data_IF_451215384523
#
_entry.id   IF_451215384523
#
_cell.length_a   1.000
_cell.length_b   1.000
_cell.length_c   1.000
_cell.angle_alpha   90.00
_cell.angle_beta   90.00
_cell.angle_gamma   90.00
#
_symmetry.space_group_name_H-M   'P 1'
#
loop_
_entity.id
_entity.type
_entity.pdbx_description
1 polymer ?
#
# COMPACT_ATOMS: atom_id res chain seq x y z
N UNK A 1 -158.40 -71.35 -194.21
CA UNK A 1 -157.50 -72.17 -193.20
C UNK A 1 -156.49 -72.41 -193.04
N UNK A 2 -155.18 -72.14 -194.10
CA UNK A 2 -153.91 -71.91 -194.16
C UNK A 2 -153.36 -70.94 -193.50
N UNK A 3 -154.32 -69.90 -192.87
CA UNK A 3 -153.81 -68.53 -192.36
C UNK A 3 -153.75 -68.29 -190.47
N UNK A 4 -154.39 -69.43 -189.79
CA UNK A 4 -154.73 -69.17 -188.90
C UNK A 4 -153.43 -70.01 -187.67
N UNK A 5 -153.12 -71.25 -188.58
CA UNK A 5 -151.82 -71.84 -187.51
C UNK A 5 -150.84 -71.52 -188.00
N UNK A 6 -150.48 -70.07 -188.99
CA UNK A 6 -149.08 -69.41 -188.73
C UNK A 6 -148.73 -68.61 -187.81
N UNK A 7 -149.92 -68.02 -186.95
CA UNK A 7 -150.03 -67.00 -186.04
C UNK A 7 -149.68 -67.40 -184.73
N UNK A 8 -150.20 -68.71 -184.44
CA UNK A 8 -149.83 -69.31 -183.08
C UNK A 8 -148.58 -69.64 -183.26
N UNK A 9 -147.57 -70.19 -183.95
CA UNK A 9 -145.97 -70.53 -183.77
C UNK A 9 -145.34 -69.40 -184.06
N UNK A 10 -145.21 -68.56 -183.81
CA UNK A 10 -144.38 -67.42 -184.11
C UNK A 10 -144.66 -66.70 -182.71
N UNK A 11 -145.67 -66.44 -182.17
CA UNK A 11 -146.01 -66.19 -180.98
C UNK A 11 -145.21 -67.03 -179.53
N UNK A 12 -145.38 -68.28 -180.13
CA UNK A 12 -144.70 -69.06 -179.08
C UNK A 12 -143.23 -69.11 -179.00
N UNK A 13 -142.93 -69.32 -179.99
CA UNK A 13 -141.12 -68.88 -180.26
C UNK A 13 -140.64 -67.28 -179.78
N UNK A 14 -141.25 -66.65 -180.15
CA UNK A 14 -140.88 -64.94 -179.26
C UNK A 14 -141.28 -65.11 -177.63
N UNK A 15 -142.27 -65.88 -177.28
CA UNK A 15 -141.93 -66.19 -175.74
C UNK A 15 -140.70 -66.89 -175.41
N UNK A 16 -140.61 -68.02 -176.07
CA UNK A 16 -139.27 -69.05 -175.60
C UNK A 16 -138.05 -68.53 -175.68
N UNK A 17 -137.60 -67.64 -176.95
CA UNK A 17 -136.64 -66.42 -177.04
C UNK A 17 -136.67 -65.49 -175.80
N UNK A 18 -138.00 -64.90 -175.25
CA UNK A 18 -137.95 -63.90 -174.12
C UNK A 18 -137.40 -64.66 -173.06
N UNK A 19 -137.80 -65.87 -172.48
CA UNK A 19 -137.68 -66.48 -171.08
C UNK A 19 -136.19 -67.63 -171.13
N UNK A 20 -135.70 -67.75 -172.78
CA UNK A 20 -134.05 -67.93 -172.21
C UNK A 20 -133.36 -66.94 -172.46
N UNK A 21 -133.84 -65.30 -173.44
CA UNK A 21 -133.01 -64.12 -172.30
C UNK A 21 -132.99 -64.38 -170.91
N UNK A 22 -134.33 -63.84 -170.67
CA UNK A 22 -134.39 -63.96 -168.80
C UNK A 22 -133.61 -64.84 -168.16
N UNK A 23 -133.54 -66.18 -168.62
CA UNK A 23 -132.78 -67.11 -167.34
C UNK A 23 -131.32 -67.05 -167.68
N UNK A 24 -130.85 -66.09 -168.85
CA UNK A 24 -129.45 -65.97 -169.30
C UNK A 24 -128.79 -64.50 -168.36
N UNK A 25 -129.84 -63.90 -168.38
CA UNK A 25 -129.77 -62.56 -167.70
C UNK A 25 -129.59 -62.93 -166.57
N UNK A 26 -130.88 -64.04 -165.80
CA UNK A 26 -130.45 -64.51 -163.93
C UNK A 26 -129.05 -64.93 -164.10
N UNK A 27 -128.95 -66.06 -164.60
CA UNK A 27 -127.13 -66.90 -164.65
C UNK A 27 -126.00 -65.46 -164.56
N UNK A 28 -126.24 -64.79 -165.51
CA UNK A 28 -125.44 -63.67 -165.47
C UNK A 28 -125.06 -63.13 -164.17
N UNK A 29 -126.48 -62.27 -164.20
CA UNK A 29 -126.19 -61.63 -162.57
C UNK A 29 -125.92 -62.90 -161.28
N UNK A 30 -126.18 -63.79 -161.49
CA UNK A 30 -125.85 -64.60 -160.07
C UNK A 30 -124.22 -64.87 -160.42
N UNK A 31 -123.45 -64.86 -161.42
CA UNK A 31 -122.03 -65.17 -161.99
C UNK A 31 -121.24 -64.16 -161.30
N UNK A 32 -121.89 -62.26 -161.97
CA UNK A 32 -121.34 -61.39 -161.31
C UNK A 32 -121.71 -61.46 -160.08
N UNK A 33 -122.78 -61.81 -158.78
CA UNK A 33 -122.71 -61.66 -157.89
C UNK A 33 -121.73 -63.08 -156.98
N UNK A 34 -121.39 -64.36 -157.37
CA UNK A 34 -120.60 -64.84 -157.15
C UNK A 34 -119.03 -64.45 -157.28
N UNK A 35 -118.74 -63.84 -158.58
CA UNK A 35 -117.45 -62.72 -158.77
C UNK A 35 -117.07 -62.07 -157.59
N UNK A 36 -117.99 -60.66 -157.41
CA UNK A 36 -118.05 -60.05 -156.46
C UNK A 36 -117.66 -60.21 -155.29
N UNK A 37 -118.82 -61.66 -154.71
CA UNK A 37 -118.10 -62.43 -153.30
C UNK A 37 -116.82 -62.76 -153.14
N UNK A 38 -116.17 -63.28 -154.61
CA UNK A 38 -114.97 -64.02 -154.43
C UNK A 38 -114.20 -62.91 -154.54
N UNK A 39 -114.16 -61.72 -154.84
CA UNK A 39 -113.01 -60.51 -154.92
C UNK A 39 -113.36 -60.07 -153.90
N UNK A 40 -114.54 -59.75 -153.19
CA UNK A 40 -114.47 -59.15 -151.99
C UNK A 40 -113.85 -60.28 -150.61
N UNK A 41 -113.84 -61.29 -151.09
CA UNK A 41 -113.35 -61.79 -150.30
C UNK A 41 -111.77 -62.41 -150.39
N UNK A 42 -111.37 -62.05 -151.77
CA UNK A 42 -109.94 -61.99 -151.45
C UNK A 42 -109.30 -60.66 -151.27
N UNK A 43 -109.98 -59.54 -151.30
CA UNK A 43 -109.83 -58.09 -150.55
C UNK A 43 -109.49 -57.92 -149.35
N UNK A 44 -110.71 -59.16 -148.31
CA UNK A 44 -110.34 -59.13 -147.19
C UNK A 44 -109.72 -59.98 -146.52
N UNK A 45 -109.16 -61.25 -147.80
CA UNK A 45 -107.71 -62.07 -147.16
C UNK A 45 -106.55 -61.27 -146.79
N UNK A 46 -106.40 -60.70 -148.44
CA UNK A 46 -105.25 -59.61 -148.69
C UNK A 46 -105.53 -58.54 -147.53
N UNK A 47 -106.21 -58.28 -146.80
CA UNK A 47 -106.16 -57.03 -146.12
C UNK A 47 -106.29 -57.71 -144.62
N UNK A 48 -106.63 -59.29 -144.23
CA UNK A 48 -106.02 -59.67 -142.78
C UNK A 48 -104.76 -60.11 -142.76
N UNK A 49 -103.80 -60.64 -143.96
CA UNK A 49 -102.75 -61.38 -143.95
C UNK A 49 -101.70 -59.94 -144.12
N UNK A 50 -102.10 -58.89 -144.36
CA UNK A 50 -101.47 -57.34 -144.30
C UNK A 50 -101.21 -56.97 -142.98
N UNK A 51 -102.91 -57.11 -142.06
CA UNK A 51 -102.47 -57.25 -140.67
C UNK A 51 -101.77 -58.03 -140.16
N UNK A 52 -102.00 -59.55 -140.03
CA UNK A 52 -100.68 -59.96 -139.49
C UNK A 52 -99.47 -60.19 -139.77
N UNK A 53 -99.07 -59.58 -140.90
CA UNK A 53 -97.65 -59.00 -140.84
C UNK A 53 -97.30 -57.69 -140.81
N UNK A 54 -98.21 -56.63 -140.54
CA UNK A 54 -97.86 -55.59 -139.49
C UNK A 54 -97.91 -55.85 -138.15
N UNK A 55 -98.64 -57.13 -137.56
CA UNK A 55 -98.67 -57.07 -136.19
C UNK A 55 -97.09 -58.15 -135.56
N UNK A 56 -96.68 -58.92 -136.91
CA UNK A 56 -95.45 -59.59 -137.17
C UNK A 56 -94.49 -58.90 -136.92
N UNK A 57 -94.09 -57.26 -137.39
CA UNK A 57 -93.22 -56.64 -137.83
C UNK A 57 -93.08 -55.72 -136.33
N UNK A 58 -94.36 -55.65 -136.31
CA UNK A 58 -94.63 -54.90 -134.44
C UNK A 58 -93.78 -55.66 -133.27
N UNK A 59 -94.34 -56.88 -133.23
CA UNK A 59 -93.87 -57.71 -132.11
C UNK A 59 -91.79 -57.76 -132.43
N UNK A 60 -92.25 -58.36 -133.84
CA UNK A 60 -90.30 -58.18 -134.33
C UNK A 60 -89.77 -56.95 -133.59
N UNK A 61 -90.31 -55.45 -133.67
CA UNK A 61 -89.37 -54.59 -133.58
C UNK A 61 -89.31 -54.25 -131.65
N UNK A 62 -90.60 -54.47 -131.25
CA UNK A 62 -90.96 -54.87 -129.94
C UNK A 62 -89.63 -55.69 -129.15
N UNK A 63 -89.18 -56.43 -129.45
CA UNK A 63 -88.67 -57.84 -129.40
C UNK A 63 -86.91 -57.63 -129.57
N UNK A 64 -86.69 -56.03 -130.19
CA UNK A 64 -85.26 -55.68 -130.93
C UNK A 64 -85.11 -54.44 -129.97
N UNK A 65 -86.06 -53.88 -129.39
CA UNK A 65 -86.37 -52.33 -128.67
C UNK A 65 -86.20 -53.16 -127.08
N UNK A 66 -86.81 -54.54 -126.61
CA UNK A 66 -86.12 -55.06 -125.24
C UNK A 66 -84.85 -55.71 -125.34
N UNK A 67 -84.04 -56.01 -126.75
CA UNK A 67 -82.99 -56.57 -126.45
C UNK A 67 -81.96 -55.21 -126.09
N UNK A 68 -82.51 -54.10 -127.03
CA UNK A 68 -81.41 -52.72 -126.55
C UNK A 68 -81.25 -52.14 -125.69
N UNK A 69 -82.61 -52.17 -125.00
CA UNK A 69 -82.94 -51.82 -123.53
C UNK A 69 -82.27 -52.79 -122.50
N UNK A 70 -82.10 -54.35 -122.46
CA UNK A 70 -81.98 -55.03 -121.94
C UNK A 70 -80.02 -55.08 -122.05
N UNK A 71 -79.48 -54.52 -122.92
CA UNK A 71 -78.31 -54.62 -123.35
C UNK A 71 -77.83 -53.25 -122.37
N UNK A 72 -78.51 -52.13 -122.58
CA UNK A 72 -78.46 -50.69 -122.20
C UNK A 72 -78.15 -50.71 -120.75
N UNK A 73 -79.09 -51.57 -119.88
CA UNK A 73 -79.05 -51.66 -118.96
C UNK A 73 -77.92 -52.77 -118.30
N UNK A 74 -78.06 -53.81 -119.04
CA UNK A 74 -76.24 -54.35 -118.69
C UNK A 74 -74.99 -53.41 -118.72
N UNK A 75 -75.03 -52.55 -119.78
CA UNK A 75 -73.87 -51.37 -119.72
C UNK A 75 -73.51 -50.57 -118.77
N UNK A 76 -75.14 -50.35 -118.25
CA UNK A 76 -74.89 -49.20 -117.67
C UNK A 76 -74.52 -49.98 -115.47
N UNK A 77 -75.03 -51.45 -115.51
CA UNK A 77 -74.63 -52.02 -114.52
C UNK A 77 -73.20 -52.56 -114.49
N UNK A 78 -72.65 -52.92 -115.42
CA UNK A 78 -71.41 -52.55 -115.93
C UNK A 78 -70.53 -51.37 -115.64
N UNK A 79 -70.67 -50.37 -115.73
CA UNK A 79 -70.34 -48.72 -115.68
C UNK A 79 -70.54 -48.67 -114.00
N UNK A 80 -71.32 -48.88 -113.62
CA UNK A 80 -71.80 -48.70 -112.16
C UNK A 80 -70.75 -49.62 -110.70
N UNK A 81 -70.74 -50.41 -111.69
CA UNK A 81 -70.00 -51.56 -110.89
C UNK A 81 -68.46 -51.24 -111.05
N UNK A 82 -68.07 -50.32 -112.34
CA UNK A 82 -66.44 -50.35 -112.49
C UNK A 82 -66.26 -48.66 -111.69
N UNK A 83 -67.00 -47.83 -111.73
CA UNK A 83 -67.37 -46.89 -110.56
C UNK A 83 -67.09 -46.98 -109.10
N UNK A 84 -67.88 -48.10 -108.49
CA UNK A 84 -67.94 -47.96 -107.33
C UNK A 84 -66.50 -48.77 -106.72
N UNK A 85 -66.22 -49.71 -108.11
CA UNK A 85 -64.51 -50.30 -107.71
C UNK A 85 -63.46 -49.30 -107.52
N UNK A 86 -64.04 -47.86 -108.54
CA UNK A 86 -62.62 -47.26 -108.47
C UNK A 86 -63.04 -45.83 -107.45
N UNK A 87 -63.97 -46.30 -106.68
CA UNK A 87 -64.39 -45.02 -105.67
C UNK A 87 -64.18 -45.71 -104.58
N UNK A 88 -64.09 -47.26 -104.35
CA UNK A 88 -63.15 -48.22 -102.97
C UNK A 88 -61.85 -48.03 -103.03
N UNK A 89 -60.91 -48.08 -104.64
CA UNK A 89 -59.61 -48.01 -104.53
C UNK A 89 -59.27 -46.81 -103.63
N UNK A 90 -60.10 -45.62 -104.30
CA UNK A 90 -59.36 -44.36 -103.97
C UNK A 90 -59.97 -44.05 -102.64
N UNK A 91 -60.86 -44.93 -101.69
CA UNK A 91 -61.02 -44.44 -100.52
C UNK A 91 -60.30 -45.38 -99.67
N UNK A 92 -59.79 -46.49 -100.39
CA UNK A 92 -58.33 -47.31 -99.42
C UNK A 92 -57.02 -46.27 -99.88
N UNK A 93 -56.77 -46.37 -100.76
CA UNK A 93 -55.59 -45.00 -101.10
C UNK A 93 -55.99 -43.96 -100.10
N UNK A 94 -56.61 -43.06 -100.00
CA UNK A 94 -56.87 -41.84 -99.23
C UNK A 94 -56.60 -42.34 -97.54
N UNK A 95 -57.02 -43.52 -97.18
CA UNK A 95 -56.87 -44.08 -96.02
C UNK A 95 -55.31 -44.87 -95.46
N UNK A 96 -55.23 -44.99 -96.82
CA UNK A 96 -53.52 -45.36 -96.67
C UNK A 96 -52.33 -44.01 -96.08
N UNK A 97 -52.96 -43.14 -97.28
CA UNK A 97 -51.98 -41.63 -97.09
C UNK A 97 -52.76 -40.93 -96.03
N UNK A 98 -53.71 -40.77 -95.39
CA UNK A 98 -54.08 -40.61 -94.40
C UNK A 98 -53.29 -40.91 -92.72
N UNK A 99 -53.13 -42.39 -92.82
CA UNK A 99 -52.25 -42.91 -91.71
C UNK A 99 -50.86 -42.90 -91.81
N UNK A 100 -50.34 -42.88 -93.04
CA UNK A 100 -49.08 -42.53 -93.35
C UNK A 100 -48.57 -41.05 -93.27
N UNK A 101 -49.48 -39.86 -93.08
CA UNK A 101 -49.37 -38.64 -92.88
C UNK A 101 -49.42 -38.86 -91.09
N UNK A 102 -50.59 -39.23 -90.32
CA UNK A 102 -50.97 -39.40 -89.32
C UNK A 102 -49.30 -40.44 -88.02
N UNK A 103 -49.15 -41.16 -88.80
CA UNK A 103 -47.63 -41.82 -88.27
C UNK A 103 -46.55 -40.94 -88.58
N UNK A 104 -46.15 -40.46 -89.53
CA UNK A 104 -44.94 -39.85 -89.64
C UNK A 104 -45.00 -38.56 -88.75
N UNK A 105 -46.37 -37.70 -88.02
CA UNK A 105 -46.65 -36.69 -87.34
C UNK A 105 -46.40 -37.19 -85.97
N UNK A 106 -46.76 -38.37 -85.73
CA UNK A 106 -46.48 -38.93 -84.18
C UNK A 106 -45.17 -39.07 -84.25
N UNK A 107 -44.34 -39.75 -85.29
CA UNK A 107 -42.90 -39.63 -85.16
C UNK A 107 -42.03 -38.48 -85.12
N UNK A 108 -42.62 -37.54 -85.51
CA UNK A 108 -41.83 -36.02 -85.34
C UNK A 108 -42.46 -35.45 -84.09
N UNK A 109 -43.15 -35.69 -83.77
CA UNK A 109 -43.24 -35.52 -82.18
C UNK A 109 -42.90 -36.40 -81.43
N UNK A 110 -42.59 -37.45 -81.77
CA UNK A 110 -41.60 -38.50 -80.78
C UNK A 110 -39.99 -37.59 -80.68
N UNK A 111 -39.64 -37.50 -82.00
CA UNK A 111 -38.20 -36.41 -82.13
C UNK A 111 -37.95 -35.14 -81.55
N UNK A 112 -39.42 -33.91 -81.45
CA UNK A 112 -39.16 -33.17 -80.87
C UNK A 112 -38.90 -33.11 -79.38
N UNK A 113 -40.11 -34.23 -78.89
CA UNK A 113 -40.11 -34.54 -77.24
C UNK A 113 -38.53 -34.88 -76.92
N UNK A 114 -37.57 -35.95 -77.65
CA UNK A 114 -36.43 -36.57 -77.60
C UNK A 114 -35.80 -35.22 -77.36
N UNK A 115 -35.35 -33.96 -78.46
CA UNK A 115 -35.00 -33.30 -78.46
C UNK A 115 -34.99 -32.20 -77.14
N UNK A 116 -36.86 -32.02 -76.99
CA UNK A 116 -36.56 -30.98 -75.92
C UNK A 116 -36.06 -31.48 -74.20
N UNK A 117 -36.61 -33.20 -74.49
CA UNK A 117 -35.33 -33.83 -73.40
C UNK A 117 -34.06 -33.85 -72.95
N UNK A 118 -33.03 -33.70 -74.74
CA UNK A 118 -31.66 -33.21 -74.11
C UNK A 118 -31.30 -32.17 -74.06
N UNK A 119 -32.09 -31.05 -74.82
CA UNK A 119 -31.90 -29.65 -74.08
C UNK A 119 -32.61 -29.37 -72.44
N UNK A 120 -33.19 -30.35 -71.81
CA UNK A 120 -33.65 -29.74 -70.87
C UNK A 120 -32.26 -30.57 -69.38
N UNK A 121 -31.79 -32.09 -70.11
CA UNK A 121 -30.97 -32.55 -69.77
C UNK A 121 -28.80 -31.60 -69.95
N UNK A 122 -29.27 -30.68 -70.92
CA UNK A 122 -27.95 -30.35 -71.19
C UNK A 122 -28.18 -28.55 -70.13
N UNK A 123 -28.77 -28.05 -70.23
CA UNK A 123 -29.37 -27.01 -69.02
C UNK A 123 -29.07 -27.63 -67.92
N UNK A 124 -29.45 -28.41 -67.32
CA UNK A 124 -29.36 -29.14 -66.09
C UNK A 124 -28.03 -29.04 -65.99
N UNK A 125 -27.66 -29.84 -67.00
CA UNK A 125 -25.49 -29.92 -66.74
C UNK A 125 -25.20 -28.49 -66.24
N UNK A 126 -25.53 -27.59 -67.07
CA UNK A 126 -24.87 -26.00 -67.21
C UNK A 126 -25.11 -25.31 -66.13
N UNK A 127 -26.52 -25.64 -65.39
CA UNK A 127 -26.69 -25.28 -63.90
C UNK A 127 -25.90 -25.82 -63.24
N UNK A 128 -25.37 -27.15 -63.39
CA UNK A 128 -25.02 -27.84 -61.89
C UNK A 128 -23.02 -27.17 -62.25
N UNK A 129 -23.07 -27.12 -63.47
CA UNK A 129 -21.88 -26.53 -63.09
C UNK A 129 -21.71 -25.12 -62.83
N UNK A 130 -22.31 -24.03 -63.30
CA UNK A 130 -22.70 -22.45 -62.75
C UNK A 130 -22.65 -22.65 -60.96
N UNK A 131 -23.27 -23.57 -60.16
CA UNK A 131 -23.92 -23.55 -59.22
C UNK A 131 -22.21 -24.19 -58.34
N UNK A 132 -21.55 -25.18 -59.26
CA UNK A 132 -20.20 -25.56 -58.47
C UNK A 132 -19.07 -24.79 -58.65
N UNK A 133 -19.33 -23.78 -59.65
CA UNK A 133 -18.23 -22.51 -59.74
C UNK A 133 -18.62 -21.19 -58.63
N UNK A 134 -20.31 -21.34 -58.53
CA UNK A 134 -20.33 -20.23 -57.37
C UNK A 134 -20.37 -20.47 -56.43
N UNK A 135 -20.03 -21.96 -55.60
CA UNK A 135 -19.63 -22.07 -54.75
C UNK A 135 -18.05 -21.88 -54.44
N UNK A 136 -17.61 -22.71 -55.45
CA UNK A 136 -15.96 -22.02 -55.17
C UNK A 136 -15.28 -20.82 -55.43
N UNK A 137 -16.27 -19.49 -55.73
CA UNK A 137 -16.01 -18.25 -55.50
C UNK A 137 -16.52 -17.86 -54.37
N UNK A 138 -17.86 -18.43 -53.78
CA UNK A 138 -17.92 -18.03 -52.51
C UNK A 138 -16.77 -19.32 -51.19
N UNK A 139 -16.36 -20.10 -51.60
CA UNK A 139 -15.28 -20.37 -50.55
C UNK A 139 -14.01 -19.55 -50.29
N UNK A 140 -13.80 -19.13 -52.04
CA UNK A 140 -12.30 -18.51 -51.98
C UNK A 140 -12.50 -16.76 -51.22
N UNK A 141 -13.75 -16.45 -51.55
CA UNK A 141 -13.96 -14.93 -50.88
C UNK A 141 -14.18 -15.28 -49.19
N UNK A 142 -14.52 -16.43 -48.53
CA UNK A 142 -14.08 -16.73 -47.25
C UNK A 142 -13.36 -17.21 -46.90
N UNK A 143 -12.45 -17.62 -47.65
CA UNK A 143 -10.77 -17.42 -47.09
C UNK A 143 -10.15 -16.24 -47.34
N UNK A 144 -9.92 -15.77 -48.51
CA UNK A 144 -9.49 -14.42 -48.40
C UNK A 144 -10.03 -13.45 -47.31
N UNK A 145 -11.08 -13.43 -46.57
CA UNK A 145 -11.84 -12.84 -45.43
C UNK A 145 -11.00 -13.20 -44.11
N UNK A 146 -11.33 -14.71 -44.31
CA UNK A 146 -10.12 -14.94 -42.83
C UNK A 146 -8.55 -14.49 -43.28
N UNK A 147 -8.00 -14.56 -44.54
CA UNK A 147 -6.76 -14.32 -44.32
C UNK A 147 -6.73 -12.31 -44.33
N UNK A 148 -7.12 -11.66 -44.46
CA UNK A 148 -7.15 -10.36 -44.26
C UNK A 148 -7.95 -10.10 -42.96
N UNK A 149 -8.20 -11.01 -42.08
CA UNK A 149 -8.98 -10.71 -40.75
C UNK A 149 -7.50 -11.57 -39.89
N UNK A 150 -7.00 -12.00 -39.95
CA UNK A 150 -5.49 -12.75 -39.21
C UNK A 150 -4.67 -12.00 -39.63
N UNK A 151 -4.84 -11.29 -40.90
CA UNK A 151 -3.25 -10.53 -41.09
C UNK A 151 -3.67 -9.09 -40.19
N UNK A 152 -4.77 -8.45 -40.07
CA UNK A 152 -5.47 -7.55 -38.80
C UNK A 152 -5.04 -8.28 -38.01
N UNK A 153 -5.00 -9.13 -37.31
CA UNK A 153 -5.14 -9.95 -36.06
C UNK A 153 -3.30 -9.79 -35.81
N UNK A 154 -2.90 -10.07 -36.43
CA UNK A 154 -1.28 -10.51 -36.53
C UNK A 154 -0.47 -8.95 -36.36
N UNK A 155 -1.06 -8.14 -37.09
CA UNK A 155 -0.59 -6.96 -36.59
C UNK A 155 -1.01 -6.28 -35.54
N UNK A 156 -1.97 -6.54 -34.88
CA UNK A 156 -2.27 -6.42 -34.15
C UNK A 156 -1.54 -6.75 -32.23
N UNK A 157 -1.43 -8.25 -32.68
CA UNK A 157 -0.35 -8.78 -31.47
C UNK A 157 1.15 -8.63 -31.88
N UNK A 158 1.31 -8.10 -32.97
CA UNK A 158 2.75 -7.33 -33.10
C UNK A 158 2.71 -6.34 -32.50
N UNK A 159 2.01 -5.21 -32.77
CA UNK A 159 1.93 -4.19 -31.91
C UNK A 159 2.07 -3.87 -30.58
N UNK A 160 1.03 -5.07 -29.61
CA UNK A 160 0.78 -5.42 -28.88
C UNK A 160 1.46 -5.76 -27.86
N UNK A 161 2.10 -6.51 -28.61
CA UNK A 161 4.17 -7.68 -28.09
C UNK A 161 4.89 -6.38 -28.14
N UNK A 162 4.99 -5.41 -29.07
CA UNK A 162 6.26 -4.79 -29.39
C UNK A 162 5.98 -3.71 -27.94
N UNK A 163 4.43 -2.84 -27.76
CA UNK A 163 4.19 -2.49 -26.54
C UNK A 163 4.75 -2.80 -24.89
N UNK A 164 4.03 -4.09 -24.96
CA UNK A 164 4.33 -5.11 -23.63
C UNK A 164 6.11 -5.17 -23.32
N UNK A 165 6.73 -5.01 -24.59
CA UNK A 165 8.26 -4.85 -24.65
C UNK A 165 8.79 -3.65 -24.08
N UNK A 166 8.22 -2.58 -24.34
CA UNK A 166 8.73 -1.14 -24.20
C UNK A 166 8.24 -0.96 -22.51
N UNK A 167 7.27 -1.54 -22.28
CA UNK A 167 6.55 -1.35 -20.83
C UNK A 167 7.31 -1.95 -20.35
N UNK A 168 7.72 -3.39 -20.28
CA UNK A 168 8.89 -4.34 -19.40
C UNK A 168 10.21 -3.17 -19.01
N UNK A 169 10.55 -2.58 -20.55
CA UNK A 169 11.80 -2.03 -20.56
C UNK A 169 11.56 -0.40 -19.57
N UNK A 170 10.28 0.16 -19.89
CA UNK A 170 10.43 1.10 -18.51
C UNK A 170 10.53 1.03 -17.21
N UNK A 171 9.72 -0.65 -16.62
CA UNK A 171 9.52 -1.37 -15.69
C UNK A 171 11.15 -0.87 -14.94
N UNK A 172 11.94 -1.91 -15.78
CA UNK A 172 13.15 -2.52 -15.60
C UNK A 172 14.24 -1.21 -15.58
N UNK A 173 13.80 0.02 -16.21
CA UNK A 173 14.55 1.27 -15.92
C UNK A 173 13.95 1.86 -14.46
N UNK A 174 12.82 2.26 -14.29
CA UNK A 174 12.57 2.30 -13.20
C UNK A 174 12.98 1.16 -11.84
N UNK A 175 12.86 0.41 -12.05
CA UNK A 175 13.71 -0.85 -11.13
C UNK A 175 15.06 -0.11 -10.78
N UNK A 176 15.97 -0.43 -11.70
CA UNK A 176 17.50 0.22 -11.44
C UNK A 176 17.46 1.44 -10.54
N UNK A 177 16.38 2.65 -11.04
CA UNK A 177 16.54 3.68 -10.62
C UNK A 177 16.23 3.58 -9.00
N UNK A 178 15.22 3.04 -8.46
CA UNK A 178 15.28 2.79 -7.20
C UNK A 178 15.99 2.13 -6.72
N UNK A 179 16.49 0.43 -7.20
CA UNK A 179 18.21 0.62 -7.08
C UNK A 179 19.27 1.58 -6.00
N UNK A 180 19.02 2.41 -7.57
CA UNK A 180 20.38 3.45 -7.32
C UNK A 180 19.93 4.44 -5.53
N UNK A 181 18.91 4.82 -5.63
CA UNK A 181 18.25 5.88 -4.74
C UNK A 181 18.30 5.19 -2.96
N UNK A 182 18.12 3.84 -3.47
CA UNK A 182 18.71 3.12 -2.30
C UNK A 182 19.61 2.99 -1.99
N UNK A 183 20.49 2.47 -2.61
CA UNK A 183 22.37 2.67 -2.25
C UNK A 183 22.43 3.81 -2.18
N UNK A 184 22.13 4.82 -2.90
CA UNK A 184 22.74 6.01 -2.03
C UNK A 184 22.26 6.73 -0.51
N UNK A 185 20.94 6.06 -0.44
CA UNK A 185 20.33 6.41 1.04
C UNK A 185 20.89 5.63 2.09
N UNK A 186 21.48 4.04 1.75
CA UNK A 186 22.01 3.39 2.60
C UNK A 186 24.00 3.95 2.83
N UNK A 187 24.18 4.07 1.38
CA UNK A 187 25.80 4.85 2.27
C UNK A 187 25.30 6.23 2.64
N UNK A 188 24.19 6.86 2.54
CA UNK A 188 24.70 8.22 3.45
C UNK A 188 24.30 7.97 5.23
N UNK A 189 23.11 6.87 5.29
CA UNK A 189 22.80 6.67 6.54
C UNK A 189 24.24 5.86 7.29
N UNK A 190 25.33 5.31 6.37
CA UNK A 190 26.12 4.56 6.81
C UNK A 190 27.17 5.82 7.08
N UNK A 191 27.43 6.74 6.45
CA UNK A 191 28.52 8.18 6.58
C UNK A 191 28.32 8.59 7.73
N UNK A 192 26.43 8.55 7.93
CA UNK A 192 26.18 9.65 8.96
C UNK A 192 25.93 8.97 10.45
N UNK A 193 26.39 7.10 10.60
CA UNK A 193 26.56 6.31 11.41
C UNK A 193 28.17 6.30 11.93
N UNK A 194 29.18 6.23 10.73
CA UNK A 194 30.14 6.82 11.09
C UNK A 194 30.21 7.41 11.64
N UNK A 195 30.21 9.05 10.96
CA UNK A 195 30.42 10.50 12.07
C UNK A 195 29.68 10.23 13.43
N UNK A 196 28.16 9.68 13.63
CA UNK A 196 28.03 9.74 14.68
C UNK A 196 29.08 8.85 15.81
N UNK A 197 29.18 7.97 15.06
CA UNK A 197 30.39 6.82 15.97
C UNK A 197 31.55 7.61 16.40
N UNK A 198 32.14 8.25 15.39
CA UNK A 198 33.53 8.65 15.56
C UNK A 198 33.64 9.85 16.54
N UNK A 199 32.31 11.15 16.79
CA UNK A 199 31.85 11.60 17.08
C UNK A 199 31.99 10.74 18.90
N UNK A 200 30.90 10.34 19.43
CA UNK A 200 31.11 9.50 20.43
C UNK A 200 32.58 9.41 21.10
N UNK A 201 33.25 8.55 20.04
CA UNK A 201 34.60 8.41 20.15
C UNK A 201 35.37 9.13 21.00
N UNK A 202 35.50 10.07 20.25
CA UNK A 202 36.19 11.30 20.24
C UNK A 202 35.64 12.46 22.04
N UNK A 203 34.22 12.46 21.91
CA UNK A 203 33.59 12.36 22.92
C UNK A 203 34.09 11.96 24.19
N UNK A 204 34.28 10.27 24.03
CA UNK A 204 34.38 9.27 25.30
C UNK A 204 36.30 9.73 25.05
N UNK A 205 36.94 9.73 24.59
CA UNK A 205 38.37 10.06 24.66
C UNK A 205 38.49 11.74 25.21
N UNK A 206 37.63 12.73 24.97
CA UNK A 206 37.52 13.64 25.98
C UNK A 206 37.16 13.04 27.31
N UNK A 207 36.12 13.01 27.73
CA UNK A 207 36.19 12.17 28.76
C UNK A 207 37.03 11.35 29.80
N UNK A 208 37.38 10.29 29.29
CA UNK A 208 38.55 9.86 29.83
C UNK A 208 39.78 10.64 30.08
N UNK A 209 40.28 11.71 28.98
CA UNK A 209 41.28 12.63 29.16
C UNK A 209 40.91 13.41 30.49
N UNK A 210 39.74 13.86 30.60
CA UNK A 210 39.35 14.95 31.43
C UNK A 210 39.70 14.15 33.13
N UNK A 211 39.15 12.93 33.00
CA UNK A 211 38.94 11.70 34.41
C UNK A 211 40.18 11.90 34.93
N UNK A 212 41.20 11.65 33.84
CA UNK A 212 42.83 11.55 34.35
C UNK A 212 43.40 12.61 34.26
N UNK A 213 42.95 13.94 33.51
CA UNK A 213 43.54 15.01 34.53
C UNK A 213 43.33 15.32 35.74
N UNK A 214 41.91 15.24 36.21
CA UNK A 214 41.60 15.51 36.99
C UNK A 214 42.12 14.45 38.42
N UNK A 215 42.00 13.39 38.17
CA UNK A 215 42.53 12.45 38.78
C UNK A 215 44.09 13.07 39.15
N UNK A 216 44.83 13.44 38.02
CA UNK A 216 46.49 13.88 38.42
C UNK A 216 46.31 15.01 39.26
N UNK A 217 45.47 15.86 38.72
CA UNK A 217 45.19 17.48 39.37
C UNK A 217 44.87 16.98 40.53
N UNK A 218 44.16 16.04 41.47
CA UNK A 218 44.15 15.79 42.50
C UNK A 218 44.85 15.14 43.69
N UNK A 219 45.87 14.51 42.68
CA UNK A 219 46.93 13.81 43.24
C UNK A 219 48.31 15.40 43.57
N UNK A 220 48.14 15.80 42.62
CA UNK A 220 49.18 16.86 42.89
C UNK A 220 48.53 17.70 43.84
N UNK A 221 47.33 18.03 44.57
CA UNK A 221 46.62 19.09 45.22
C UNK A 221 46.92 18.28 46.70
N UNK A 222 46.55 16.96 46.85
CA UNK A 222 47.27 16.09 48.13
C UNK A 222 48.74 16.45 48.29
N UNK A 223 49.24 15.82 47.26
CA UNK A 223 50.69 16.34 47.49
C UNK A 223 51.49 17.81 48.16
N UNK A 224 50.91 18.72 47.59
CA UNK A 224 51.09 20.04 47.72
C UNK A 224 50.67 20.07 49.36
N UNK A 225 49.10 19.93 49.71
CA UNK A 225 48.56 19.92 51.00
C UNK A 225 49.81 19.14 51.76
N UNK A 226 50.51 17.63 51.73
CA UNK A 226 51.02 16.92 52.59
C UNK A 226 52.68 17.99 52.54
N UNK A 227 52.73 18.51 51.53
CA UNK A 227 53.92 19.53 52.00
C UNK A 227 53.56 21.04 52.35
N UNK A 228 52.96 21.32 52.75
CA UNK A 228 52.33 22.43 53.36
C UNK A 228 52.18 21.78 54.85
N UNK A 229 51.55 21.03 55.32
CA UNK A 229 50.98 19.96 56.52
C UNK A 229 52.79 19.66 57.03
N UNK A 230 53.57 19.53 56.11
CA UNK A 230 55.34 19.33 56.80
C UNK A 230 55.81 20.46 57.07
N UNK A 231 55.38 21.45 56.07
CA UNK A 231 56.27 23.01 56.70
C UNK A 231 55.47 23.75 57.76
N UNK A 232 54.17 23.40 57.91
CA UNK A 232 53.74 23.66 59.24
C UNK A 232 54.27 22.88 60.19
N UNK A 233 54.34 21.93 59.92
CA UNK A 233 55.15 21.28 61.14
C UNK A 233 56.12 21.18 61.69
N UNK A 234 56.96 21.44 60.65
CA UNK A 234 58.26 22.57 60.89
C UNK A 234 58.21 23.41 61.82
N UNK A 235 57.71 24.38 60.88
CA UNK A 235 57.50 25.78 61.52
C UNK A 235 57.07 25.58 63.26
N UNK A 236 56.06 24.62 63.34
CA UNK A 236 55.76 24.01 65.05
C UNK A 236 57.09 23.79 66.01
N UNK A 237 57.69 22.60 65.30
CA UNK A 237 58.49 22.04 65.56
C UNK A 237 59.85 23.31 66.26
N UNK A 238 59.82 24.39 65.24
CA UNK A 238 60.96 25.00 65.27
C UNK A 238 60.11 26.38 66.80
N UNK A 239 59.25 26.53 66.51
CA UNK A 239 58.50 27.11 67.81
C UNK A 239 58.48 26.16 69.17
N UNK A 240 58.04 25.28 68.92
CA UNK A 240 58.72 24.56 70.39
C UNK A 240 59.89 24.74 71.01
N UNK A 241 60.81 24.43 69.91
CA UNK A 241 62.23 24.97 70.31
C UNK A 241 62.80 25.95 70.70
N UNK A 242 61.79 27.44 69.91
CA UNK A 242 62.51 27.86 70.50
C UNK A 242 61.49 28.62 71.86
N UNK A 243 60.42 27.75 72.27
CA UNK A 243 59.99 27.93 73.53
C UNK A 243 60.67 27.32 74.42
N UNK A 244 61.09 26.16 74.08
CA UNK A 244 62.34 25.61 74.91
C UNK A 244 63.29 25.96 75.68
N UNK A 245 63.99 27.41 74.60
CA UNK A 245 65.37 27.60 75.11
C UNK A 245 65.00 29.16 75.87
N UNK A 246 63.33 29.39 75.19
CA UNK A 246 63.22 30.90 76.20
C UNK A 246 62.64 30.24 77.53
N UNK A 247 62.23 28.93 77.69
CA UNK A 247 62.41 28.52 79.19
C UNK A 247 63.16 28.34 79.94
N UNK A 248 63.91 28.10 79.46
CA UNK A 248 65.46 27.87 79.88
C UNK A 248 66.40 29.26 80.12
N UNK A 249 66.06 29.82 79.56
CA UNK A 249 66.50 31.37 79.81
C UNK A 249 65.64 31.87 81.13
N UNK A 250 64.94 31.73 80.93
CA UNK A 250 63.78 32.49 82.12
C UNK A 250 63.66 31.35 83.73
N UNK A 251 64.25 30.39 83.69
CA UNK A 251 64.86 29.37 84.66
C UNK A 251 66.31 29.87 85.26
N UNK A 252 67.04 30.21 84.25
CA UNK A 252 68.55 30.68 84.82
C UNK A 252 68.43 32.33 85.28
N UNK A 253 67.64 33.26 85.09
CA UNK A 253 67.11 34.50 85.42
C UNK A 253 66.56 33.91 86.70
N UNK A 254 65.82 33.33 86.73
CA UNK A 254 65.30 32.57 88.51
C UNK A 254 66.06 32.25 88.95
N UNK A 255 67.15 31.59 88.34
CA UNK A 255 68.31 31.40 89.57
C UNK A 255 69.03 32.52 89.57
N UNK A 256 69.69 33.63 88.91
CA UNK A 256 70.22 34.04 88.85
C UNK A 256 69.83 35.22 90.08
N UNK A 257 68.41 35.93 89.84
CA UNK A 257 67.55 36.54 90.63
C UNK A 257 67.53 35.73 92.31
N UNK A 258 67.31 34.49 92.50
CA UNK A 258 67.31 33.99 93.89
C UNK A 258 68.76 34.13 94.25
N UNK A 259 70.15 34.03 93.52
CA UNK A 259 71.08 33.72 94.11
C UNK A 259 71.40 35.34 94.84
N UNK A 260 71.20 36.35 93.61
CA UNK A 260 71.63 37.63 94.03
C UNK A 260 70.66 37.94 95.45
N UNK A 261 69.18 37.47 95.54
CA UNK A 261 68.69 37.70 96.54
C UNK A 261 68.70 37.26 97.85
N UNK A 262 69.61 35.83 97.83
CA UNK A 262 70.77 35.32 98.86
C UNK A 262 71.47 36.43 99.32
N UNK A 263 72.23 36.42 98.32
CA UNK A 263 73.48 37.30 98.87
C UNK A 263 73.54 38.69 99.33
N UNK A 264 72.02 39.24 98.92
CA UNK A 264 71.62 40.64 99.68
C UNK A 264 71.16 40.48 101.19
N UNK A 265 70.64 39.01 101.23
CA UNK A 265 70.10 38.65 102.79
C UNK A 265 71.52 38.42 103.32
N UNK A 266 72.27 37.85 103.24
CA UNK A 266 73.74 37.39 103.74
C UNK A 266 74.04 38.48 104.12
N UNK A 267 74.52 39.73 102.76
CA UNK A 267 75.00 41.81 103.31
C UNK A 267 74.48 42.04 104.79
N UNK A 268 72.88 41.87 104.60
CA UNK A 268 72.13 42.53 105.43
C UNK A 268 71.93 41.84 106.78
N UNK A 269 72.54 40.34 106.82
CA UNK A 269 72.70 39.76 108.26
C UNK A 269 74.01 40.40 108.68
N UNK A 270 75.10 40.52 108.21
CA UNK A 270 76.47 41.28 108.06
C UNK A 270 76.25 42.44 109.22
N UNK A 271 75.64 43.28 108.23
CA UNK A 271 75.66 44.68 108.54
C UNK A 271 74.95 44.55 109.97
N UNK A 272 73.84 44.11 110.16
CA UNK A 272 72.87 44.21 111.31
C UNK A 272 74.13 43.46 112.39
N UNK A 273 74.51 42.51 112.60
CA UNK A 273 75.83 42.02 113.57
C UNK A 273 76.67 43.17 113.63
N UNK A 274 77.23 43.88 112.83
CA UNK A 274 78.40 45.19 112.98
C UNK A 274 77.59 46.57 113.24
N UNK A 275 76.36 46.15 113.26
CA UNK A 275 75.61 47.99 113.89
C UNK A 275 75.02 47.26 115.68
N UNK A 276 74.46 46.24 116.21
CA UNK A 276 74.38 45.26 117.07
C UNK A 276 75.99 45.08 117.60
N UNK A 277 77.43 45.02 117.60
CA UNK A 277 78.79 45.51 118.09
C UNK A 277 78.88 46.56 118.11
N UNK A 278 78.53 47.78 117.46
CA UNK A 278 78.64 49.16 117.95
C UNK A 278 78.09 49.92 118.90
N UNK A 279 76.89 49.49 119.10
CA UNK A 279 75.81 49.93 119.77
C UNK A 279 76.30 48.87 121.49
N UNK A 280 77.02 47.80 121.65
CA UNK A 280 77.52 47.58 123.08
C UNK A 280 78.52 48.33 122.97
N UNK A 281 79.95 49.15 122.32
CA UNK A 281 80.92 49.63 122.60
C UNK A 281 80.61 51.14 122.92
N UNK A 282 79.35 51.73 122.63
CA UNK A 282 78.87 52.65 122.83
C UNK A 282 77.96 52.70 124.21
N UNK A 283 77.48 52.08 124.41
CA UNK A 283 76.67 51.63 126.07
C UNK A 283 77.65 51.85 127.19
N UNK A 284 79.25 51.22 126.85
CA UNK A 284 80.26 50.72 128.33
C UNK A 284 81.17 52.25 128.06
N UNK A 285 81.47 52.87 127.40
CA UNK A 285 82.00 54.23 127.22
C UNK A 285 81.13 55.51 127.88
N UNK A 286 79.67 55.08 127.98
CA UNK A 286 78.63 56.54 128.38
C UNK A 286 78.68 56.19 130.00
N UNK A 287 78.91 54.66 130.43
CA UNK A 287 78.99 54.59 131.82
C UNK A 287 79.71 54.97 132.44
N UNK A 288 81.31 54.85 132.08
CA UNK A 288 82.45 55.35 132.20
C UNK A 288 82.39 56.80 132.35
N UNK A 289 81.98 57.53 131.73
CA UNK A 289 82.04 58.81 131.70
C UNK A 289 81.00 59.44 132.66
N UNK A 290 79.94 58.29 133.29
CA UNK A 290 78.82 59.13 133.71
C UNK A 290 79.38 58.91 135.48
N UNK A 291 79.67 58.17 135.80
CA UNK A 291 81.18 57.46 136.95
C UNK A 291 81.79 58.46 137.30
N UNK A 292 82.78 59.49 136.51
CA UNK A 292 83.78 60.74 136.22
C UNK A 292 83.28 61.43 136.87
N UNK A 293 82.17 62.02 136.31
CA UNK A 293 81.02 63.16 136.17
C UNK A 293 80.45 63.27 138.00
N UNK A 294 80.09 62.42 138.27
CA UNK A 294 79.52 62.20 139.61
C UNK A 294 80.45 62.04 140.72
N UNK A 295 82.00 62.06 140.29
CA UNK A 295 82.80 61.57 141.57
C UNK A 295 83.32 62.93 141.37
N UNK A 296 83.40 64.34 140.33
CA UNK A 296 83.18 66.01 140.55
C UNK A 296 82.27 66.36 141.25
N UNK A 297 81.40 66.14 141.22
CA UNK A 297 80.32 66.58 141.70
C UNK A 297 80.29 66.47 143.63
N UNK A 298 80.87 65.10 143.52
CA UNK A 298 80.90 64.97 144.76
C UNK A 298 81.69 65.49 146.38
N UNK A 299 83.28 65.49 145.12
CA UNK A 299 84.31 66.56 145.78
C UNK A 299 83.57 67.53 145.88
N UNK A 300 82.71 68.58 144.93
CA UNK A 300 82.23 70.00 144.84
C UNK A 300 81.37 70.36 146.31
N UNK A 301 80.64 69.23 146.53
CA UNK A 301 79.71 69.11 147.71
C UNK A 301 79.95 69.13 148.95
N UNK A 302 81.62 68.27 149.11
CA UNK A 302 82.25 68.49 150.36
C UNK A 302 82.74 69.40 150.81
N UNK A 303 82.74 69.66 149.25
CA UNK A 303 83.83 71.75 149.68
C UNK A 303 82.47 72.64 150.14
N UNK A 304 81.93 72.67 149.42
CA UNK A 304 80.82 73.92 149.79
C UNK A 304 79.95 73.91 151.12
N UNK A 305 79.69 71.73 151.83
CA UNK A 305 79.04 71.71 152.68
C UNK A 305 80.38 72.07 153.96
N UNK A 306 81.22 71.53 153.96
CA UNK A 306 82.60 72.11 154.38
C UNK A 306 83.07 73.66 154.88
N UNK A 307 82.80 74.64 153.54
CA UNK A 307 82.65 76.02 154.10
C UNK A 307 81.57 76.29 154.97
N UNK A 308 80.24 76.16 154.62
CA UNK A 308 78.76 76.64 155.27
C UNK A 308 78.87 76.38 156.65
N UNK A 309 79.63 74.71 157.28
CA UNK A 309 79.96 74.42 158.50
C UNK A 309 80.95 75.07 159.36
N UNK A 310 81.78 75.87 158.73
CA UNK A 310 83.13 76.36 159.12
C UNK A 310 82.77 77.76 159.26
N UNK A 311 81.66 78.24 158.47
CA UNK A 311 81.32 79.69 158.83
C UNK A 311 80.08 79.69 159.89
N UNK A 312 79.25 78.63 159.75
CA UNK A 312 78.74 78.91 161.02
C UNK A 312 79.59 78.34 162.18
N UNK A 313 80.24 77.94 162.57
CA UNK A 313 81.13 77.61 163.53
C UNK A 313 81.42 78.68 163.93
N UNK A 314 82.39 79.70 163.25
CA UNK A 314 82.76 81.10 163.32
C UNK A 314 81.22 82.28 164.04
N UNK A 315 80.38 81.95 163.29
CA UNK A 315 79.02 82.85 164.18
C UNK A 315 78.39 82.48 165.02
N UNK A 316 78.84 81.07 165.69
CA UNK A 316 78.21 80.63 167.15
C UNK A 316 77.05 79.89 167.27
N UNK A 317 77.03 79.36 165.90
CA UNK A 317 75.77 78.71 165.97
C UNK A 317 75.81 77.40 165.93
N UNK A 318 74.65 76.40 166.44
CA UNK A 318 74.33 75.04 166.72
C UNK A 318 74.77 74.58 165.80
N UNK A 319 76.06 73.90 165.30
CA UNK A 319 76.05 73.31 163.96
C UNK A 319 76.00 71.40 163.87
N UNK A 320 75.34 71.25 165.36
CA UNK A 320 75.18 69.71 165.22
C UNK A 320 73.92 69.06 163.98
N UNK A 321 73.08 70.07 164.37
CA UNK A 321 72.22 69.40 162.68
C UNK A 321 73.03 69.07 161.84
N UNK A 322 73.64 69.90 161.46
CA UNK A 322 74.46 69.97 159.84
C UNK A 322 75.10 68.71 159.59
N UNK A 323 76.21 68.90 160.44
CA UNK A 323 76.99 67.44 160.84
C UNK A 323 76.72 66.17 160.88
N UNK A 324 74.95 65.91 161.06
CA UNK A 324 74.30 64.53 160.83
C UNK A 324 73.67 64.58 159.69
N UNK A 325 73.45 65.75 158.92
CA UNK A 325 73.04 65.38 157.74
C UNK A 325 74.16 65.20 156.72
N UNK A 326 75.39 65.63 156.92
CA UNK A 326 76.75 65.69 156.23
C UNK A 326 76.96 64.02 156.39
N UNK A 327 76.53 63.49 157.69
CA UNK A 327 77.08 62.01 157.58
C UNK A 327 75.40 61.09 157.04
N UNK A 328 74.42 61.68 157.40
CA UNK A 328 73.54 60.59 156.57
C UNK A 328 73.16 60.61 155.47
N UNK A 329 73.59 61.40 154.41
CA UNK A 329 73.37 61.90 153.01
C UNK A 329 75.20 61.32 152.52
N UNK A 330 76.53 61.11 153.05
CA UNK A 330 77.20 60.00 152.93
C UNK A 330 76.94 58.40 152.84
N UNK A 331 76.11 58.20 153.54
CA UNK A 331 75.79 56.65 154.19
C UNK A 331 74.26 56.54 153.05
N UNK A 332 73.94 57.23 152.45
CA UNK A 332 72.78 57.04 151.19
C UNK A 332 73.32 56.57 149.78
N UNK A 333 74.75 57.36 149.66
CA UNK A 333 75.50 57.69 148.26
C UNK A 333 75.94 56.04 148.24
N UNK A 334 76.86 55.52 149.45
CA UNK A 334 77.11 54.29 149.17
C UNK A 334 76.17 53.04 148.96
N UNK A 335 74.96 52.93 149.05
CA UNK A 335 74.22 52.05 148.57
C UNK A 335 73.34 52.13 147.37
N UNK A 336 73.64 53.09 146.83
CA UNK A 336 73.32 53.52 145.26
C UNK A 336 74.23 53.15 144.63
N UNK A 337 75.71 52.67 144.65
CA UNK A 337 77.06 52.21 143.89
C UNK A 337 76.89 50.99 143.49
N UNK A 338 76.04 49.84 144.02
CA UNK A 338 75.66 48.41 143.93
C UNK A 338 74.44 48.33 142.75
N UNK A 339 74.68 48.44 142.02
CA UNK A 339 73.31 48.07 141.00
C UNK A 339 72.69 46.82 140.99
N UNK A 340 71.80 46.80 140.96
CA UNK A 340 70.75 45.33 140.82
C UNK A 340 70.64 44.31 139.69
N UNK A 341 70.04 43.66 139.90
CA UNK A 341 69.12 42.18 138.72
C UNK A 341 69.67 42.18 137.39
N UNK A 342 69.36 40.96 136.99
CA UNK A 342 69.04 40.34 135.91
C UNK A 342 67.75 39.59 136.77
N UNK A 343 66.74 39.88 135.89
CA UNK A 343 65.38 38.78 135.75
C UNK A 343 65.18 38.32 134.57
N UNK A 344 64.86 37.49 134.32
CA UNK A 344 64.26 36.97 132.85
C UNK A 344 63.90 38.12 132.11
N UNK A 345 63.83 37.88 130.61
CA UNK A 345 62.50 37.84 129.52
C UNK A 345 62.74 37.01 128.57
N UNK A 346 61.90 36.29 128.36
CA UNK A 346 61.11 36.01 126.89
C UNK A 346 61.15 36.70 125.83
N UNK A 347 61.17 36.75 124.56
CA UNK A 347 60.45 36.82 123.63
C UNK A 347 61.74 36.84 122.27
N UNK A 348 61.16 36.73 121.12
CA UNK A 348 59.77 35.60 120.14
C UNK A 348 60.23 35.97 118.88
N UNK A 349 58.98 35.81 117.96
CA UNK A 349 59.01 35.72 116.75
C UNK A 349 59.35 34.21 115.99
N UNK A 350 58.68 33.61 115.50
CA UNK A 350 57.97 33.75 114.13
C UNK A 350 58.33 33.31 112.71
N UNK A 351 57.49 32.61 112.28
CA UNK A 351 55.60 32.89 111.74
C UNK A 351 55.61 31.19 111.23
N UNK A 352 54.14 31.48 111.54
CA UNK A 352 52.74 31.06 110.37
C UNK A 352 53.33 29.63 109.64
N UNK A 353 51.90 28.94 110.07
CA UNK A 353 51.42 28.43 108.99
C UNK A 353 50.62 29.22 108.35
N UNK A 354 50.04 29.16 107.02
CA UNK A 354 49.19 29.31 106.38
C UNK A 354 48.41 28.50 105.82
N UNK A 355 47.15 27.82 105.86
CA UNK A 355 45.93 28.20 105.55
C UNK A 355 45.34 28.32 104.15
N UNK A 356 45.05 26.93 103.12
CA UNK A 356 43.40 27.01 103.13
C UNK A 356 43.40 28.38 102.03
N UNK A 357 42.70 28.26 100.42
CA UNK A 357 41.34 28.40 100.59
C UNK A 357 41.32 27.78 98.68
N UNK A 358 40.52 26.90 98.96
CA UNK A 358 38.97 26.94 98.67
C UNK A 358 38.61 27.77 97.44
N UNK A 359 38.27 26.86 96.08
CA UNK A 359 36.94 27.31 95.59
C UNK A 359 36.80 26.70 94.22
N UNK A 360 35.91 25.65 94.65
CA UNK A 360 34.59 25.44 94.08
C UNK A 360 34.43 25.95 92.91
N UNK A 361 33.67 24.61 91.96
CA UNK A 361 32.18 24.89 91.39
C UNK A 361 31.84 26.21 90.56
N UNK A 362 31.42 26.10 89.10
CA UNK A 362 29.91 26.52 88.52
C UNK A 362 29.85 25.31 87.66
N UNK A 363 28.83 24.51 88.36
CA UNK A 363 27.79 23.30 87.36
C UNK A 363 26.75 24.65 87.58
N UNK A 364 26.55 25.35 86.23
CA UNK A 364 25.01 25.49 85.53
C UNK A 364 25.02 25.41 83.71
N UNK A 365 24.32 24.19 83.73
CA UNK A 365 23.21 24.05 82.45
C UNK A 365 22.54 25.39 81.74
N UNK A 366 22.10 24.99 80.88
CA UNK A 366 21.05 25.25 80.06
C UNK A 366 21.03 26.15 78.71
N UNK A 367 20.78 25.79 77.57
CA UNK A 367 19.69 25.89 76.51
C UNK A 367 20.24 26.19 75.25
N UNK A 368 20.05 25.46 74.10
CA UNK A 368 18.95 25.09 73.40
C UNK A 368 18.71 26.23 72.10
N UNK A 369 19.23 26.44 71.03
CA UNK A 369 18.58 26.44 70.03
C UNK A 369 19.17 25.87 68.93
N UNK A 370 19.05 24.73 68.28
CA UNK A 370 18.06 24.37 67.28
C UNK A 370 18.12 25.33 65.57
N UNK A 371 18.59 24.38 64.94
CA UNK A 371 18.08 24.28 63.55
C UNK A 371 18.66 23.16 62.80
N UNK A 372 17.84 21.96 62.68
CA UNK A 372 18.32 21.24 61.69
C UNK A 372 17.32 21.45 59.87
N UNK A 373 18.56 21.36 59.41
CA UNK A 373 17.55 21.83 57.90
C UNK A 373 18.00 20.13 57.07
N UNK A 374 17.23 19.42 56.54
CA UNK A 374 17.19 18.21 55.87
C UNK A 374 16.73 19.40 54.52
N UNK A 375 16.66 18.47 53.13
CA UNK A 375 16.23 18.41 51.59
C UNK A 375 16.68 19.42 50.67
N UNK A 376 16.83 18.91 48.88
CA UNK A 376 15.82 17.61 49.13
C UNK A 376 16.65 17.02 47.78
N UNK A 377 16.28 15.91 47.45
CA UNK A 377 16.48 15.12 46.13
C UNK A 377 16.25 16.13 45.12
N UNK A 378 17.18 16.23 43.67
CA UNK A 378 16.62 16.05 42.39
C UNK A 378 17.74 15.05 42.19
#
# INVERSE_FOLDING_TARGET
KKRIEQFRQTDAEEERQRFQTSQNEINKAEQEKREKKAQERAELTQYQLAQIERKRAQTALEKQQDRQEGEAYRNLAEQYAREQMELERYRKLTQKDVKQMYDKAVDDKRKVKQMEQQMDEDEDDELRIYAEAKKKIARIRREKEIQAHQEKQDARDHMTGYLGTLQKRAEADYDTQIFRAQAQREAKEFREEQEKHDRQQKMQESITKHRLETMKRREAEKEMEQRDEAEINKKKAEADQQFLLYQQEKDKKRSQDAHELSQLHLKQAQERKDRERGLKTGEVDEVQVEKQMNEIEREQFQDYAGRVISYMEENGRNTYPLKKVYTDEMKRFDEWSQGYRKTETSNSNGERKPRSQDKKSFDTTKKNLGFQWEIPQK
#
